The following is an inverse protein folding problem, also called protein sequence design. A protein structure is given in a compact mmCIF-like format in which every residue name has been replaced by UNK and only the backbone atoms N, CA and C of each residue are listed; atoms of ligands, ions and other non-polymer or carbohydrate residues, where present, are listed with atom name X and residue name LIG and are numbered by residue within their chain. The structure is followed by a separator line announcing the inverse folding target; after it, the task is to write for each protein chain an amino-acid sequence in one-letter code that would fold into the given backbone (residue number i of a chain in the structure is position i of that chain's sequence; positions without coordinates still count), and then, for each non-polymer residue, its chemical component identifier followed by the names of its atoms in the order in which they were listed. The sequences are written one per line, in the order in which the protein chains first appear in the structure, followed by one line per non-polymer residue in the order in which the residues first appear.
data_IF_096441774096
#
_entry.id   IF_096441774096
#
_cell.length_a   1.000
_cell.length_b   1.000
_cell.length_c   1.000
_cell.angle_alpha   90.00
_cell.angle_beta   90.00
_cell.angle_gamma   90.00
#
_symmetry.space_group_name_H-M   'P 1'
#
loop_
_entity.id
_entity.type
_entity.pdbx_description
1 polymer ?
#
# COMPACT_ATOMS: atom_id res chain seq x y z
N UNK A 1 0.35 -12.96 -15.37
CA UNK A 1 0.02 -12.00 -14.94
C UNK A 1 0.55 -12.00 -13.72
N UNK A 2 0.70 -10.67 -13.24
CA UNK A 2 0.46 -10.42 -12.03
C UNK A 2 0.51 -8.59 -11.80
N UNK A 3 -0.38 -8.65 -10.40
CA UNK A 3 -0.91 -7.35 -10.28
C UNK A 3 -0.68 -7.30 -8.44
N UNK A 4 -0.65 -5.74 -8.23
CA UNK A 4 -0.17 -6.08 -6.97
C UNK A 4 -0.99 -4.44 -6.62
N UNK A 5 -1.67 -5.02 -5.25
CA UNK A 5 -2.67 -3.72 -5.11
C UNK A 5 -2.60 -3.64 -3.35
N UNK A 6 -2.51 -1.93 -3.40
CA UNK A 6 -2.52 -1.40 -1.82
C UNK A 6 -3.66 -0.56 -1.93
N UNK A 7 -3.79 0.10 -0.69
CA UNK A 7 -4.50 1.58 -0.55
C UNK A 7 -3.92 2.91 -1.27
N UNK A 8 -4.13 3.76 -1.80
CA UNK A 8 -3.26 5.08 -1.88
C UNK A 8 -3.01 5.68 -0.98
N UNK A 9 -3.22 5.94 -0.45
CA UNK A 9 -2.63 6.30 1.33
C UNK A 9 -2.96 5.93 2.53
N UNK A 10 -1.91 6.38 3.32
CA UNK A 10 -2.23 5.62 5.07
C UNK A 10 -1.29 6.88 5.79
N UNK A 11 -1.44 6.85 7.05
CA UNK A 11 -0.97 7.72 7.70
C UNK A 11 -0.21 7.12 8.43
N UNK A 12 1.42 7.39 8.89
CA UNK A 12 2.45 7.44 9.66
C UNK A 12 1.83 5.93 10.74
N UNK A 13 2.24 4.73 10.85
CA UNK A 13 2.47 3.97 11.79
C UNK A 13 0.96 3.09 11.47
N UNK A 14 0.01 3.51 10.61
CA UNK A 14 -0.75 2.75 10.40
C UNK A 14 -0.79 1.32 9.55
N UNK A 15 -1.63 0.49 9.75
CA UNK A 15 -1.20 -1.30 9.07
C UNK A 15 -1.86 -0.69 7.97
N UNK A 16 -1.30 -1.67 7.03
CA UNK A 16 -2.21 -1.68 5.88
C UNK A 16 -1.94 -2.64 5.04
N UNK A 17 -2.69 -3.52 4.29
CA UNK A 17 -2.30 -5.19 3.56
C UNK A 17 -2.52 -4.42 1.93
N UNK A 18 -1.51 -5.16 1.60
CA UNK A 18 -1.07 -5.70 -0.19
C UNK A 18 -1.66 -6.61 -0.72
N UNK A 19 -2.80 -6.63 -1.89
CA UNK A 19 -3.13 -7.76 -2.26
C UNK A 19 -2.32 -7.94 -3.41
N UNK A 20 -1.42 -9.60 -3.45
CA UNK A 20 -1.20 -9.90 -4.83
C UNK A 20 -1.62 -10.88 -5.58
N UNK A 21 -2.57 -10.71 -6.48
CA UNK A 21 -2.78 -11.19 -7.34
C UNK A 21 -1.77 -12.04 -8.35
N UNK A 22 -1.52 -13.45 -8.25
CA UNK A 22 -0.96 -13.86 -9.65
C UNK A 22 -1.42 -15.17 -10.57
N UNK A 23 -1.65 -14.95 -11.98
CA UNK A 23 -2.57 -15.66 -12.69
C UNK A 23 -1.44 -16.30 -13.34
N UNK A 24 -1.79 -17.75 -13.61
CA UNK A 24 -1.42 -18.79 -14.81
C UNK A 24 -2.15 -18.05 -16.56
N UNK A 25 -1.41 -17.47 -16.99
CA UNK A 25 -2.16 -17.11 -18.39
C UNK A 25 -1.69 -18.21 -19.28
N UNK A 26 -0.71 -19.20 -19.24
CA UNK A 26 -0.46 -20.09 -20.23
C UNK A 26 -1.64 -21.19 -20.44
N UNK A 27 -1.17 -21.96 -21.53
CA UNK A 27 -1.58 -22.88 -22.04
C UNK A 27 -1.45 -24.56 -20.71
N UNK A 28 -0.68 -24.41 -20.29
CA UNK A 28 -0.04 -25.39 -19.00
C UNK A 28 -0.21 -24.61 -17.54
N UNK A 29 -0.29 -25.60 -16.91
CA UNK A 29 0.07 -25.91 -15.64
C UNK A 29 1.77 -25.81 -15.68
N UNK A 30 1.97 -24.61 -14.22
CA UNK A 30 3.63 -24.49 -13.50
C UNK A 30 3.17 -24.98 -12.61
N UNK A 31 4.63 -25.95 -12.37
CA UNK A 31 4.72 -26.75 -10.88
C UNK A 31 5.93 -25.57 -9.89
N UNK A 32 6.49 -25.38 -10.41
CA UNK A 32 7.37 -24.39 -10.14
C UNK A 32 7.53 -23.26 -10.34
N UNK A 33 6.53 -22.19 -9.69
CA UNK A 33 5.72 -21.07 -9.83
C UNK A 33 6.59 -20.41 -8.36
N UNK A 34 7.99 -19.51 -8.14
CA UNK A 34 8.51 -18.94 -7.36
C UNK A 34 7.48 -17.02 -7.31
N UNK A 35 7.03 -16.86 -6.15
CA UNK A 35 6.70 -15.41 -5.97
C UNK A 35 7.37 -14.77 -4.96
N UNK A 36 7.88 -13.40 -4.92
CA UNK A 36 8.63 -12.75 -4.20
C UNK A 36 8.32 -11.17 -4.11
N UNK A 37 8.43 -10.65 -2.76
CA UNK A 37 8.50 -9.32 -3.01
C UNK A 37 9.76 -8.56 -1.95
N UNK A 38 9.42 -6.90 -2.50
CA UNK A 38 11.09 -6.17 -1.35
C UNK A 38 10.65 -6.38 -0.25
N UNK A 39 9.85 -6.75 0.37
CA UNK A 39 9.71 -6.88 1.92
C UNK A 39 9.78 -8.46 2.92
N UNK A 40 10.02 -9.13 1.57
CA UNK A 40 10.30 -10.50 2.22
C UNK A 40 9.50 -11.72 2.22
N UNK A 41 8.44 -11.12 1.50
CA UNK A 41 7.65 -12.29 0.87
C UNK A 41 8.29 -13.58 0.20
N UNK A 42 7.83 -14.70 0.08
CA UNK A 42 8.19 -15.78 -0.73
C UNK A 42 6.84 -16.74 -0.46
N UNK A 43 6.77 -16.99 -1.61
CA UNK A 43 5.83 -18.14 -2.05
C UNK A 43 6.17 -18.81 -3.30
N UNK A 44 6.25 -19.92 -2.92
CA UNK A 44 6.71 -21.54 -3.98
C UNK A 44 5.49 -22.54 -4.29
N UNK A 45 5.20 -23.22 -5.35
CA UNK A 45 3.79 -23.80 -5.65
C UNK A 45 3.84 -24.00 -6.92
N UNK A 46 2.62 -24.37 -7.65
CA UNK A 46 1.91 -24.57 -8.90
C UNK A 46 0.43 -23.69 -8.91
N UNK A 47 0.71 -23.36 -10.45
CA UNK A 47 -0.46 -23.24 -10.94
C UNK A 47 -0.78 -23.74 -12.10
N UNK A 48 -2.52 -24.49 -11.70
CA UNK A 48 -2.76 -24.86 -12.91
C UNK A 48 -3.15 -23.73 -13.92
N UNK A 49 -3.71 -24.28 -15.16
CA UNK A 49 -4.11 -23.25 -16.40
C UNK A 49 -5.43 -21.81 -15.84
N UNK A 50 -5.36 -20.86 -15.95
CA UNK A 50 -6.13 -20.22 -16.40
C UNK A 50 -6.13 -19.85 -14.61
N UNK A 51 -5.93 -20.41 -13.73
CA UNK A 51 -5.48 -20.77 -11.99
C UNK A 51 -5.06 -19.33 -11.66
N UNK A 52 -5.49 -18.88 -10.54
CA UNK A 52 -5.10 -17.17 -9.92
C UNK A 52 -4.88 -17.54 -8.32
N UNK A 53 -3.86 -17.04 -7.73
CA UNK A 53 -4.19 -16.97 -6.29
C UNK A 53 -3.74 -15.87 -5.92
N UNK A 54 -4.20 -15.45 -5.33
CA UNK A 54 -4.15 -14.04 -4.16
C UNK A 54 -3.87 -14.10 -2.69
N UNK A 55 -2.91 -13.63 -2.44
CA UNK A 55 -2.02 -13.74 -1.34
C UNK A 55 -2.34 -12.14 -0.95
N UNK A 56 -2.90 -11.99 0.41
CA UNK A 56 -2.83 -11.06 1.43
C UNK A 56 -1.96 -10.64 2.42
N UNK A 57 -0.83 -9.31 2.32
CA UNK A 57 0.49 -9.05 3.08
C UNK A 57 0.44 -8.07 3.74
N UNK A 58 0.47 -8.81 5.08
CA UNK A 58 0.23 -7.34 6.20
C UNK A 58 1.54 -6.39 6.18
N UNK A 59 1.34 -5.36 5.77
CA UNK A 59 2.48 -4.29 6.16
C UNK A 59 1.83 -3.31 7.10
N UNK A 60 3.15 -3.76 8.05
CA UNK A 60 3.22 -2.73 9.48
C UNK A 60 4.01 -1.66 9.24
N UNK A 61 3.10 -0.79 10.00
CA UNK A 61 3.10 0.95 9.35
C UNK A 61 4.64 1.38 9.14
N UNK A 62 4.91 2.38 8.16
CA UNK A 62 5.90 2.92 7.83
C UNK A 62 5.80 4.40 8.42
N UNK A 63 7.10 5.32 8.31
CA UNK A 63 7.46 6.46 8.73
C UNK A 63 7.77 7.08 7.11
N UNK A 64 8.42 6.95 5.97
CA UNK A 64 8.37 7.06 5.12
C UNK A 64 7.40 7.40 4.34
N UNK A 65 7.67 8.54 3.70
CA UNK A 65 6.33 9.41 2.73
C UNK A 65 6.03 8.03 1.66
N UNK A 66 6.81 7.08 1.22
CA UNK A 66 6.41 7.09 -0.10
C UNK A 66 6.62 4.53 0.73
N UNK A 67 5.78 4.22 0.45
CA UNK A 67 5.83 2.72 0.75
C UNK A 67 5.51 2.06 -0.83
N UNK A 68 7.03 1.21 -1.60
CA UNK A 68 6.64 0.40 -2.84
C UNK A 68 6.73 -1.11 -2.47
N UNK A 69 5.61 -1.56 -3.14
CA UNK A 69 5.58 -3.30 -2.98
C UNK A 69 6.21 -3.33 -4.05
N UNK A 70 7.31 -3.80 -4.75
CA UNK A 70 7.67 -4.53 -5.86
C UNK A 70 7.57 -5.91 -5.52
N UNK A 71 7.02 -6.77 -6.85
CA UNK A 71 7.09 -8.64 -6.69
C UNK A 71 7.22 -9.11 -8.09
N UNK A 72 7.85 -9.87 -7.63
CA UNK A 72 8.57 -11.03 -8.86
C UNK A 72 7.84 -12.10 -8.95
N UNK A 73 7.90 -12.28 -10.01
CA UNK A 73 7.50 -14.26 -10.28
C UNK A 73 8.11 -14.81 -11.40
N UNK A 74 8.69 -15.79 -10.54
CA UNK A 74 9.28 -16.70 -11.79
C UNK A 74 8.85 -18.03 -11.90
N UNK A 75 8.65 -18.38 -13.04
CA UNK A 75 8.51 -19.90 -13.50
C UNK A 75 8.83 -20.17 -14.79
N UNK A 76 9.29 -21.98 -14.62
CA UNK A 76 9.39 -22.65 -15.74
C UNK A 76 8.33 -23.84 -16.10
N UNK A 77 8.72 -23.83 -17.52
CA UNK A 77 7.82 -25.02 -17.95
C UNK A 77 8.44 -26.06 -18.07
N UNK A 78 7.65 -27.03 -18.43
CA UNK A 78 8.07 -28.21 -18.53
C UNK A 78 9.20 -28.69 -19.28
N UNK A 79 9.77 -27.86 -20.60
CA UNK A 79 10.63 -27.49 -21.56
C UNK A 79 11.58 -26.60 -20.79
N UNK A 80 12.14 -26.21 -19.62
CA UNK A 80 12.94 -25.61 -18.97
C UNK A 80 12.82 -24.11 -19.69
N UNK A 81 12.16 -23.52 -20.67
CA UNK A 81 11.53 -22.23 -20.61
C UNK A 81 11.09 -21.70 -19.27
N UNK A 82 12.08 -20.54 -19.12
CA UNK A 82 11.77 -19.46 -17.79
C UNK A 82 11.10 -18.19 -18.44
N UNK A 83 9.99 -18.43 -17.45
CA UNK A 83 8.48 -17.42 -17.52
C UNK A 83 8.80 -16.33 -16.48
N UNK A 84 8.68 -15.03 -16.44
CA UNK A 84 8.67 -14.09 -15.13
C UNK A 84 7.50 -12.59 -15.61
N UNK A 85 7.46 -12.42 -14.36
CA UNK A 85 6.36 -11.21 -14.61
C UNK A 85 6.72 -10.44 -13.62
N UNK A 86 6.30 -9.00 -13.24
CA UNK A 86 6.57 -8.21 -12.29
C UNK A 86 5.64 -7.09 -11.80
N UNK A 87 5.73 -7.10 -10.77
CA UNK A 87 4.27 -5.56 -10.82
C UNK A 87 4.75 -5.11 -9.33
N UNK A 88 4.43 -3.83 -9.25
CA UNK A 88 4.60 -2.64 -7.65
C UNK A 88 3.24 -2.14 -7.50
N UNK A 89 2.98 -1.58 -6.10
CA UNK A 89 2.21 -1.09 -6.04
C UNK A 89 2.82 -0.06 -4.76
N UNK A 90 2.52 1.49 -5.01
CA UNK A 90 3.01 2.74 -4.20
C UNK A 90 2.20 2.81 -3.02
N UNK A 91 2.25 3.02 -2.05
CA UNK A 91 1.72 3.91 -0.92
C UNK A 91 1.70 4.93 -0.16
N UNK A 92 0.79 5.99 -0.21
CA UNK A 92 1.26 7.39 0.22
C UNK A 92 1.64 7.58 1.42
N UNK A 93 2.20 7.87 2.28
CA UNK A 93 2.16 8.09 3.35
C UNK A 93 1.78 9.68 3.82
N UNK A 94 0.55 9.75 4.66
CA UNK A 94 0.32 11.64 4.25
C UNK A 94 0.26 11.44 6.02
N UNK A 95 1.09 12.49 6.33
CA UNK A 95 0.92 13.38 7.49
C UNK A 95 -0.34 14.28 7.84
N UNK A 96 -1.05 13.45 8.82
CA UNK A 96 -2.65 14.47 8.75
C UNK A 96 -1.97 15.62 9.14
N UNK A 97 -2.00 16.94 7.95
CA UNK A 97 -2.37 18.25 8.58
C UNK A 97 -3.66 18.05 9.54
N UNK A 98 -3.74 18.48 11.15
CA UNK A 98 -4.62 18.02 11.56
C UNK A 98 -5.30 19.71 11.74
N UNK A 99 -6.37 19.99 10.66
CA UNK A 99 -6.69 21.06 10.12
C UNK A 99 -6.68 22.03 11.81
N UNK A 100 -6.58 23.14 12.10
CA UNK A 100 -6.67 23.04 13.51
C UNK A 100 -8.06 23.80 13.91
N UNK A 101 -9.16 23.23 13.42
CA UNK A 101 -10.35 23.03 13.85
C UNK A 101 -10.46 21.69 14.40
N UNK A 102 -10.47 20.76 14.05
CA UNK A 102 -10.70 19.47 14.47
C UNK A 102 -10.03 19.18 16.30
N UNK A 103 -9.08 19.88 16.62
CA UNK A 103 -7.80 19.83 17.97
C UNK A 103 -9.23 20.18 18.48
N UNK A 104 -9.97 21.17 18.57
CA UNK A 104 -10.99 21.80 19.32
C UNK A 104 -12.21 20.90 19.73
N UNK A 105 -12.30 20.18 18.57
CA UNK A 105 -13.72 19.07 18.97
C UNK A 105 -13.08 17.77 19.70
N UNK A 106 -11.94 17.22 19.44
CA UNK A 106 -11.25 16.58 20.55
C UNK A 106 -10.86 16.47 21.87
N UNK A 107 -10.88 18.07 22.31
CA UNK A 107 -10.57 18.36 23.63
C UNK A 107 -8.97 18.58 23.96
N UNK A 108 -8.12 18.58 22.80
CA UNK A 108 -6.69 18.40 22.88
C UNK A 108 -6.21 19.39 23.44
N UNK A 109 -6.76 20.79 22.64
CA UNK A 109 -6.47 22.08 22.73
C UNK A 109 -7.55 22.76 23.80
N UNK A 110 -6.69 23.28 25.10
CA UNK A 110 -7.70 24.20 26.30
C UNK A 110 -6.94 25.67 25.43
N UNK A 111 -8.05 26.07 24.48
CA UNK A 111 -7.58 27.55 24.04
C UNK A 111 -8.43 28.53 25.26
N UNK A 112 -7.27 28.83 26.11
CA UNK A 112 -7.96 29.75 27.14
C UNK A 112 -7.94 31.27 26.47
N UNK A 113 -9.31 31.56 26.10
CA UNK A 113 -9.70 33.10 25.12
C UNK A 113 -9.52 33.89 26.40
N UNK A 114 -8.78 34.28 26.67
CA UNK A 114 -8.68 34.92 27.56
C UNK A 114 -8.55 36.84 26.93
N UNK A 115 -9.69 36.80 26.34
CA UNK A 115 -9.81 38.70 25.92
C UNK A 115 -11.26 38.75 25.08
N UNK A 116 -12.17 39.77 26.17
CA UNK A 116 -13.22 39.77 25.27
C UNK A 116 -12.53 40.84 24.41
N UNK A 117 -12.54 40.52 22.81
CA UNK A 117 -12.44 41.48 21.56
C UNK A 117 -13.29 41.14 20.01
N UNK A 118 -14.15 42.27 20.67
CA UNK A 118 -15.15 41.75 19.12
C UNK A 118 -14.65 42.13 18.22
N UNK A 119 -14.32 41.12 17.35
CA UNK A 119 -13.95 41.30 15.64
C UNK A 119 -14.67 41.94 15.12
N UNK A 120 -14.72 43.43 14.74
CA UNK A 120 -15.59 43.81 13.61
C UNK A 120 -14.60 44.20 12.76
N UNK A 121 -14.67 43.87 11.21
CA UNK A 121 -13.91 44.61 10.32
C UNK A 121 -12.83 44.40 9.55
N UNK A 122 -13.14 43.53 8.58
CA UNK A 122 -12.28 43.78 7.60
C UNK A 122 -10.70 43.35 6.80
N UNK A 123 -10.50 42.98 6.02
CA UNK A 123 -9.16 42.10 6.10
C UNK A 123 -8.29 42.93 5.76
N UNK A 124 -6.92 42.86 6.06
CA UNK A 124 -5.58 43.57 5.20
C UNK A 124 -4.38 42.67 5.09
N UNK A 125 -3.71 42.52 3.78
CA UNK A 125 -2.63 41.82 3.52
C UNK A 125 -1.60 41.86 4.33
N UNK A 126 -0.46 41.07 4.17
CA UNK A 126 0.09 40.46 4.05
C UNK A 126 0.35 39.17 4.61
#
# INVERSE_FOLDING_TARGET
SVEVTGPPEAQPGDQFTYNVTVTNTGDRDFSNVRVSDSYGFVWNGSLGVDESRTFSIEFSGSTAEEVVNEVHVDGYTEKGLHVWDQASSTVVITRGRYDLFDAVDEGLVDVEFRGMGYCSGDAVKL
#
